data_IF_960987829153
#
_entry.id   IF_960987829153
#
_cell.length_a   1.000
_cell.length_b   1.000
_cell.length_c   1.000
_cell.angle_alpha   90.00
_cell.angle_beta   90.00
_cell.angle_gamma   90.00
#
_symmetry.space_group_name_H-M   'P 1'
#
loop_
_entity.id
_entity.type
_entity.pdbx_description
1 polymer ?
#
# COMPACT_ATOMS: atom_id res chain seq x y z
N UNK A 1 33.75 8.19 -2.26
CA UNK A 1 32.56 7.23 -1.83
C UNK A 1 31.99 6.84 -3.48
N UNK A 2 31.63 6.02 -4.01
CA UNK A 2 30.47 5.97 -4.95
C UNK A 2 29.46 5.71 -3.92
N UNK A 3 28.64 6.76 -3.94
CA UNK A 3 26.98 6.80 -3.39
C UNK A 3 26.52 4.88 -4.04
N UNK A 4 26.31 4.29 -2.94
CA UNK A 4 25.53 2.81 -3.42
C UNK A 4 23.96 3.42 -4.07
N UNK A 5 23.58 2.93 -5.36
CA UNK A 5 22.41 3.09 -5.39
C UNK A 5 21.47 2.71 -4.52
N UNK A 6 20.60 3.33 -4.13
CA UNK A 6 19.23 2.76 -3.36
C UNK A 6 18.40 3.00 -3.86
N UNK A 7 17.02 1.46 -3.65
CA UNK A 7 15.68 1.44 -4.14
C UNK A 7 14.84 2.66 -3.55
N UNK A 8 14.38 3.71 -4.42
CA UNK A 8 13.57 4.59 -3.65
C UNK A 8 11.96 4.05 -3.51
N UNK A 9 11.84 3.68 -2.33
CA UNK A 9 10.74 3.58 -2.16
C UNK A 9 9.51 4.44 -1.75
N UNK A 10 8.28 4.13 -1.54
CA UNK A 10 7.20 4.77 -0.85
C UNK A 10 6.01 3.90 0.04
N UNK A 11 5.68 3.68 0.83
CA UNK A 11 4.83 3.09 1.68
C UNK A 11 3.05 3.52 2.07
N UNK A 12 2.32 3.22 1.64
CA UNK A 12 1.01 4.14 1.33
C UNK A 12 -0.12 3.58 1.82
N UNK A 13 -0.59 4.08 2.78
CA UNK A 13 -1.94 3.47 3.63
C UNK A 13 -3.29 4.28 3.56
N UNK A 14 -4.30 3.37 3.05
CA UNK A 14 -6.33 3.47 2.98
C UNK A 14 -6.63 2.89 3.49
N UNK A 15 -8.06 2.66 3.30
CA UNK A 15 -9.00 1.67 4.23
C UNK A 15 -8.37 0.80 4.58
N UNK A 16 -8.12 0.28 5.94
CA UNK A 16 -7.22 -0.89 6.46
C UNK A 16 -7.64 -0.64 7.92
N UNK A 17 -6.66 -1.44 8.49
CA UNK A 17 -6.37 -1.29 9.80
C UNK A 17 -4.53 -1.10 10.40
N UNK A 18 -4.10 -0.86 9.23
CA UNK A 18 -2.52 -0.55 9.34
C UNK A 18 -1.65 -1.87 9.95
N UNK A 19 -2.76 -3.26 10.27
CA UNK A 19 -1.99 -4.63 10.22
C UNK A 19 -0.57 -4.55 9.42
N UNK A 20 -0.64 -4.41 8.31
CA UNK A 20 0.53 -5.11 7.31
C UNK A 20 2.05 -3.71 7.34
N UNK A 21 1.76 -2.38 7.37
CA UNK A 21 2.50 -1.23 7.81
C UNK A 21 3.28 -1.76 9.81
N UNK A 22 2.06 -2.26 10.57
CA UNK A 22 2.81 -2.72 11.79
C UNK A 22 3.45 -4.03 11.36
N UNK A 23 3.50 -4.83 10.46
CA UNK A 23 4.61 -5.94 10.11
C UNK A 23 6.28 -5.21 9.32
N UNK A 24 6.00 -4.36 8.88
CA UNK A 24 6.98 -3.77 7.97
C UNK A 24 7.41 -3.09 9.17
N UNK A 25 7.22 -2.30 9.78
CA UNK A 25 7.88 -1.54 11.00
C UNK A 25 8.49 -2.48 12.23
N UNK A 26 7.96 -3.55 12.31
CA UNK A 26 8.79 -4.70 13.14
C UNK A 26 9.81 -5.36 12.03
N UNK A 27 9.66 -5.63 11.04
CA UNK A 27 10.85 -5.72 9.85
C UNK A 27 11.98 -5.04 9.89
N UNK A 28 11.50 -3.85 9.88
CA UNK A 28 12.28 -2.63 9.97
C UNK A 28 13.63 -2.79 11.25
N UNK A 29 12.92 -3.19 12.33
CA UNK A 29 14.05 -3.18 14.07
C UNK A 29 14.83 -4.39 13.88
N UNK A 30 14.62 -5.94 12.41
CA UNK A 30 15.29 -6.45 12.98
C UNK A 30 16.57 -6.37 11.67
N UNK A 31 16.03 -5.57 10.18
CA UNK A 31 16.83 -5.27 9.11
C UNK A 31 17.37 -4.20 9.10
N UNK A 32 17.52 -3.17 9.95
CA UNK A 32 17.45 -1.86 10.01
C UNK A 32 19.34 -1.56 9.34
N UNK A 33 19.75 -2.25 10.21
CA UNK A 33 21.38 -2.17 9.45
C UNK A 33 21.58 -2.65 7.65
N UNK A 34 20.80 -3.36 7.40
CA UNK A 34 21.16 -3.58 6.05
C UNK A 34 20.11 -2.88 4.93
N UNK A 35 18.67 -2.31 5.31
CA UNK A 35 18.02 -1.84 4.97
C UNK A 35 18.51 -0.03 4.89
N UNK A 36 18.97 0.11 5.73
CA UNK A 36 19.29 1.74 6.05
C UNK A 36 20.31 1.69 4.84
N UNK A 37 21.09 1.12 4.08
CA UNK A 37 22.26 1.27 3.38
C UNK A 37 21.85 0.95 1.70
N UNK A 38 20.27 -0.07 1.62
CA UNK A 38 19.57 0.03 0.68
C UNK A 38 18.43 0.65 -0.02
N UNK A 39 17.32 0.81 0.88
CA UNK A 39 16.49 1.78 0.71
C UNK A 39 16.56 3.32 1.02
N UNK A 40 15.81 4.31 -0.01
CA UNK A 40 15.80 5.34 0.00
C UNK A 40 14.00 5.71 0.28
N UNK A 41 13.70 5.89 1.72
CA UNK A 41 12.21 5.96 1.95
C UNK A 41 11.90 7.41 1.59
N UNK A 42 10.83 7.74 0.77
CA UNK A 42 10.75 8.94 0.11
C UNK A 42 9.67 9.40 0.71
N UNK A 43 8.34 8.21 1.17
CA UNK A 43 7.37 8.33 1.26
C UNK A 43 7.09 7.14 2.37
N UNK A 44 6.97 7.08 3.54
CA UNK A 44 6.40 6.30 4.77
C UNK A 44 6.27 7.23 6.19
N UNK A 45 4.59 7.24 5.68
CA UNK A 45 4.27 8.29 7.50
C UNK A 45 4.13 7.51 8.73
N UNK A 46 4.64 6.08 9.12
CA UNK A 46 4.98 6.02 10.06
C UNK A 46 6.57 5.59 10.59
N UNK A 47 7.36 6.25 9.27
CA UNK A 47 8.55 6.05 9.90
C UNK A 47 9.56 7.69 9.67
N UNK A 48 8.50 8.40 9.35
CA UNK A 48 9.22 10.17 9.45
C UNK A 48 7.87 11.12 9.04
N UNK A 49 8.74 11.95 9.47
CA UNK A 49 7.51 13.15 9.30
C UNK A 49 7.74 13.99 7.65
N UNK A 50 9.13 13.92 7.56
CA UNK A 50 8.79 14.53 5.78
C UNK A 50 8.78 13.50 4.76
N UNK A 51 7.72 13.73 4.40
CA UNK A 51 7.03 12.90 3.17
C UNK A 51 6.86 13.47 1.79
N UNK A 52 7.70 12.90 0.91
CA UNK A 52 7.34 13.29 -0.82
C UNK A 52 6.87 12.46 -1.23
N UNK A 53 6.16 12.70 -2.13
CA UNK A 53 5.22 11.99 -3.68
C UNK A 53 5.95 12.55 -4.57
N UNK A 54 7.24 12.20 -4.75
CA UNK A 54 8.51 11.90 -6.11
C UNK A 54 8.01 10.63 -6.60
N UNK A 55 9.31 10.64 -7.76
CA UNK A 55 9.78 9.12 -8.65
C UNK A 55 9.78 8.56 -7.70
N UNK A 56 9.10 6.87 -7.46
CA UNK A 56 9.59 5.68 -7.09
C UNK A 56 9.78 4.81 -7.68
N UNK A 57 10.99 3.95 -7.57
CA UNK A 57 11.26 2.89 -7.77
C UNK A 57 9.88 1.62 -7.57
N UNK A 58 9.37 1.78 -6.27
CA UNK A 58 8.37 0.70 -5.86
C UNK A 58 7.39 1.60 -5.11
N UNK A 59 6.10 1.59 -4.95
CA UNK A 59 5.55 1.83 -3.81
C UNK A 59 4.66 0.72 -3.59
N UNK A 60 5.01 0.39 -2.31
CA UNK A 60 3.90 -0.27 -1.81
C UNK A 60 2.73 0.26 -0.85
N UNK A 61 1.66 -0.39 -1.36
CA UNK A 61 0.16 0.16 -0.91
C UNK A 61 -0.98 -0.85 -0.33
N UNK A 62 -0.73 -0.64 0.72
CA UNK A 62 -2.16 -0.89 1.68
C UNK A 62 -3.55 -0.36 1.94
N UNK A 63 -4.40 -1.53 1.84
CA UNK A 63 -5.58 -0.35 2.02
C UNK A 63 -6.88 -0.41 0.58
N UNK A 64 -7.90 -0.58 1.06
CA UNK A 64 -8.75 -0.86 0.13
C UNK A 64 -9.43 0.87 -0.41
N UNK A 65 -10.16 0.89 -1.46
CA UNK A 65 -10.29 2.29 -1.76
C UNK A 65 -11.59 2.90 -1.79
N UNK A 66 -12.21 3.55 -0.53
CA UNK A 66 -13.49 3.74 -0.34
C UNK A 66 -14.12 5.31 -0.71
N UNK A 67 -13.18 5.85 -1.07
CA UNK A 67 -14.04 6.98 -1.82
C UNK A 67 -13.54 7.73 -3.13
N UNK A 68 -13.54 8.78 -3.65
CA UNK A 68 -13.03 9.50 -5.20
C UNK A 68 -11.60 9.79 -4.84
N UNK A 69 -11.16 10.52 -3.81
CA UNK A 69 -9.76 11.05 -3.26
C UNK A 69 -9.13 9.45 -2.82
N UNK A 70 -9.32 9.01 -2.60
CA UNK A 70 -8.32 7.51 -2.66
C UNK A 70 -7.80 7.03 -3.84
N UNK A 71 -9.19 6.93 -4.79
CA UNK A 71 -8.60 6.81 -6.28
C UNK A 71 -8.19 7.43 -6.94
N UNK A 72 -8.14 8.73 -7.15
CA UNK A 72 -7.22 10.02 -7.57
C UNK A 72 -5.80 10.13 -7.06
N UNK A 73 -5.63 9.91 -5.59
CA UNK A 73 -4.78 9.38 -4.80
C UNK A 73 -3.62 8.17 -5.27
N UNK A 74 -4.04 6.79 -5.77
CA UNK A 74 -3.72 5.76 -6.11
C UNK A 74 -3.03 5.86 -7.62
N UNK A 75 -4.02 6.65 -8.52
CA UNK A 75 -3.50 6.83 -9.68
C UNK A 75 -2.62 7.93 -9.67
N UNK A 76 -2.12 9.26 -9.01
CA UNK A 76 -1.24 9.88 -8.65
C UNK A 76 0.06 9.04 -8.52
N UNK A 77 -0.10 8.39 -7.21
CA UNK A 77 1.41 7.52 -7.04
C UNK A 77 1.79 6.08 -7.84
N UNK A 78 0.81 6.05 -8.90
CA UNK A 78 1.23 5.26 -9.93
C UNK A 78 1.46 5.58 -10.71
N UNK A 79 1.34 7.08 -11.20
CA UNK A 79 1.90 7.82 -12.05
C UNK A 79 3.59 8.24 -12.08
N UNK A 80 3.77 8.30 -10.44
CA UNK A 80 5.37 8.33 -10.23
C UNK A 80 5.89 7.15 -9.84
N UNK A 81 5.26 5.69 -10.21
CA UNK A 81 5.85 4.75 -9.36
C UNK A 81 6.25 3.94 -10.52
N UNK A 82 7.14 3.00 -10.64
CA UNK A 82 7.68 1.94 -11.72
C UNK A 82 7.00 1.14 -11.47
N UNK A 83 7.37 0.40 -9.95
CA UNK A 83 5.98 -0.95 -9.38
C UNK A 83 5.48 -0.24 -8.45
N UNK A 84 4.36 -1.18 -8.54
CA UNK A 84 3.49 -0.89 -7.30
C UNK A 84 2.85 -2.28 -6.87
N UNK A 85 3.39 -2.32 -5.35
CA UNK A 85 3.36 -3.82 -4.87
C UNK A 85 1.72 -3.41 -3.82
N UNK A 86 0.75 -4.15 -4.40
CA UNK A 86 -0.46 -4.28 -3.01
C UNK A 86 0.08 -5.08 -2.07
N UNK A 87 -0.11 -4.72 -0.59
CA UNK A 87 0.10 -5.16 0.20
C UNK A 87 -1.39 -5.24 1.18
N UNK A 88 -1.35 -6.84 1.80
CA UNK A 88 -2.30 -7.40 2.63
C UNK A 88 -3.37 -7.11 1.61
N UNK A 89 -4.85 -7.99 2.56
CA UNK A 89 -6.16 -8.41 1.84
C UNK A 89 -6.76 -7.41 1.69
N UNK A 90 -6.79 -6.17 2.00
CA UNK A 90 -7.37 -4.83 2.26
C UNK A 90 -7.30 -4.43 0.85
N UNK A 91 -6.08 -4.58 0.12
CA UNK A 91 -5.40 -4.03 -1.33
C UNK A 91 -5.64 -4.60 -1.97
N UNK A 92 -5.46 -6.48 -1.49
CA UNK A 92 -5.30 -7.59 -3.25
C UNK A 92 -6.96 -7.95 -3.21
N UNK A 93 -7.35 -7.80 -2.10
CA UNK A 93 -8.85 -8.58 -2.44
C UNK A 93 -10.05 -7.52 -2.00
N UNK A 94 -10.09 -6.48 -1.39
CA UNK A 94 -10.56 -5.44 -0.87
C UNK A 94 -11.13 -5.97 0.41
N UNK A 95 -11.29 -7.50 1.25
CA UNK A 95 -11.61 -7.50 2.62
C UNK A 95 -10.63 -7.55 3.42
N UNK A 96 -11.13 -7.24 4.93
CA UNK A 96 -12.32 -6.87 5.41
C UNK A 96 -13.08 -5.42 4.67
N UNK A 97 -12.51 -4.09 4.31
CA UNK A 97 -12.93 -2.73 4.86
C UNK A 97 -14.27 -3.08 3.68
N UNK A 98 -14.09 -3.76 1.97
CA UNK A 98 -15.20 -3.91 1.52
C UNK A 98 -16.47 -5.10 1.51
N UNK A 99 -16.73 -5.11 3.03
CA UNK A 99 -17.33 -6.15 3.01
C UNK A 99 -19.15 -5.27 2.91
N UNK A 100 -18.92 -4.03 3.08
CA UNK A 100 -20.53 -3.31 3.11
C UNK A 100 -21.01 -3.88 1.44
N UNK A 101 -20.00 -3.98 0.32
CA UNK A 101 -20.72 -4.44 -1.06
C UNK A 101 -21.32 -5.18 -0.94
N UNK A 102 -21.58 -6.37 0.09
CA UNK A 102 -22.35 -7.54 0.14
C UNK A 102 -23.76 -7.25 0.80
N UNK A 103 -23.73 -6.10 0.93
CA UNK A 103 -24.92 -5.70 2.22
C UNK A 103 -26.23 -5.40 1.12
N UNK A 104 -27.36 -6.13 1.90
CA UNK A 104 -28.88 -6.20 1.34
C UNK A 104 -29.47 -4.49 0.99
N UNK A 105 -30.41 -4.08 0.60
CA UNK A 105 -31.03 -2.90 0.26
C UNK A 105 -30.79 -2.40 1.74
N UNK A 106 -32.15 -2.38 2.50
CA UNK A 106 -32.14 -2.16 3.79
C UNK A 106 -30.91 -2.27 4.45
N UNK A 107 -29.81 -2.80 4.79
CA UNK A 107 -28.41 -2.39 5.23
C UNK A 107 -27.68 -1.36 5.00
N UNK A 108 -28.05 -1.48 3.38
CA UNK A 108 -27.37 -0.32 2.37
C UNK A 108 -28.33 1.31 2.85
N UNK A 109 -29.12 1.00 2.95
CA UNK A 109 -30.31 2.40 3.48
C UNK A 109 -29.96 2.81 4.86
N UNK A 110 -29.33 2.04 5.49
CA UNK A 110 -28.80 1.99 7.11
C UNK A 110 -27.65 3.00 7.30
N UNK A 111 -26.87 2.71 5.92
CA UNK A 111 -25.61 3.27 6.59
C UNK A 111 -25.54 4.44 5.39
N UNK A 112 -26.74 4.45 4.44
CA UNK A 112 -26.36 5.73 3.66
C UNK A 112 -25.98 7.48 3.93
N UNK A 113 -26.91 7.44 5.29
CA UNK A 113 -26.09 9.34 5.65
C UNK A 113 -24.71 9.02 6.32
N UNK A 114 -24.02 7.78 6.27
CA UNK A 114 -22.62 7.20 6.66
C UNK A 114 -22.07 7.70 5.48
N UNK A 115 -22.17 6.91 4.51
CA UNK A 115 -21.44 7.04 2.92
C UNK A 115 -21.90 8.95 2.51
N UNK A 116 -22.99 9.14 2.87
CA UNK A 116 -22.79 10.60 2.14
C UNK A 116 -21.96 11.53 3.43
N UNK A 117 -22.15 11.81 4.32
CA UNK A 117 -20.94 12.29 5.67
C UNK A 117 -19.51 12.16 4.83
N UNK A 118 -19.41 11.11 4.72
CA UNK A 118 -17.47 10.40 4.42
C UNK A 118 -17.13 10.81 2.88
N UNK A 119 -18.29 10.93 2.42
CA UNK A 119 -17.89 11.12 0.52
C UNK A 119 -17.58 9.65 0.08
N UNK A 120 -17.94 8.57 0.64
CA UNK A 120 -17.86 7.01 0.37
C UNK A 120 -18.50 6.88 -0.96
N UNK A 121 -17.67 6.05 -1.40
CA UNK A 121 -18.30 5.64 -3.23
C UNK A 121 -19.44 4.49 -2.85
N UNK A 122 -19.85 4.44 -3.65
CA UNK A 122 -21.23 3.29 -3.69
C UNK A 122 -20.39 1.84 -3.18
N UNK A 123 -19.48 1.81 -3.57
CA UNK A 123 -19.01 0.40 -3.56
C UNK A 123 -17.50 0.57 -3.15
N UNK A 124 -16.91 -0.04 -1.81
CA UNK A 124 -15.16 -0.24 -2.19
C UNK A 124 -14.40 -0.59 -2.98
N UNK A 125 -13.36 -0.66 -3.26
CA UNK A 125 -12.83 -1.02 -4.97
C UNK A 125 -11.34 -1.52 -3.65
N UNK A 126 -11.05 -2.86 -4.22
CA UNK A 126 -9.17 -3.30 -3.92
C UNK A 126 -8.73 -2.71 -5.32
N UNK A 127 -7.42 -2.81 -5.05
CA UNK A 127 -6.41 -2.04 -5.50
C UNK A 127 -6.28 -1.93 -6.70
N UNK A 128 -6.15 -3.16 -7.53
CA UNK A 128 -6.71 -3.17 -8.92
C UNK A 128 -7.57 -3.09 -9.52
N UNK A 129 -8.63 -2.88 -8.77
CA UNK A 129 -9.91 -2.58 -9.92
C UNK A 129 -9.83 -0.86 -9.98
N UNK A 130 -8.70 0.10 -9.67
CA UNK A 130 -8.32 1.34 -9.90
C UNK A 130 -7.50 1.91 -10.72
N UNK A 131 -6.27 0.53 -10.38
CA UNK A 131 -4.68 1.14 -10.94
C UNK A 131 -4.25 -0.14 -11.28
N UNK A 132 -3.33 -0.78 -12.40
CA UNK A 132 -2.58 -1.46 -12.62
C UNK A 132 -1.37 -2.11 -11.49
N UNK A 133 -1.46 -3.34 -10.59
CA UNK A 133 -0.79 -3.56 -9.93
C UNK A 133 0.18 -4.76 -10.37
N UNK A 134 1.69 -4.66 -9.90
CA UNK A 134 2.66 -5.39 -10.72
C UNK A 134 2.92 -6.52 -10.07
N UNK A 135 3.00 -6.77 -8.59
CA UNK A 135 2.65 -7.37 -7.22
C UNK A 135 1.85 -7.76 -6.36
N UNK A 136 1.26 -8.74 -6.08
CA UNK A 136 0.54 -8.77 -4.66
C UNK A 136 1.00 -9.27 -3.49
N UNK A 137 0.98 -9.29 -2.31
CA UNK A 137 1.09 -9.94 -1.00
C UNK A 137 0.07 -10.25 -0.09
N UNK A 138 -0.90 -11.35 -0.88
CA UNK A 138 -1.91 -11.49 0.45
C UNK A 138 -1.38 -11.63 1.24
N UNK A 139 -2.34 -11.97 2.85
CA UNK A 139 -2.44 -11.83 4.01
C UNK A 139 -3.11 -10.88 4.43
N UNK A 140 -3.76 -11.06 5.95
CA UNK A 140 -4.15 -10.08 6.93
C UNK A 140 -3.78 -10.04 8.42
N UNK A 141 -2.12 -9.67 8.96
CA UNK A 141 -1.66 -8.87 7.87
C UNK A 141 -0.61 -9.77 6.79
N UNK A 142 0.00 -8.65 6.04
CA UNK A 142 0.60 -9.54 4.48
C UNK A 142 1.54 -10.40 5.23
N UNK A 143 2.07 -11.71 4.68
CA UNK A 143 2.78 -12.55 4.53
C UNK A 143 3.97 -11.90 4.79
N UNK A 144 5.06 -12.28 5.91
CA UNK A 144 5.97 -11.51 6.28
C UNK A 144 7.35 -11.99 5.15
N UNK A 145 7.09 -13.30 4.81
CA UNK A 145 7.54 -14.59 4.02
C UNK A 145 7.78 -13.89 2.85
N UNK A 146 6.30 -13.71 2.22
CA UNK A 146 6.22 -13.14 0.89
C UNK A 146 7.01 -11.90 0.52
N UNK A 147 6.51 -10.86 1.74
CA UNK A 147 7.33 -9.51 1.37
C UNK A 147 8.74 -9.50 1.41
N UNK A 148 9.33 -10.38 2.28
CA UNK A 148 10.96 -10.92 1.98
C UNK A 148 11.36 -11.11 0.78
N UNK A 149 10.32 -11.93 0.15
CA UNK A 149 10.60 -12.86 -1.48
C UNK A 149 10.67 -11.33 -2.03
N UNK A 150 9.52 -10.87 -2.02
CA UNK A 150 9.34 -9.99 -3.07
C UNK A 150 10.56 -8.80 -2.93
N UNK A 151 10.68 -8.05 -2.03
CA UNK A 151 11.35 -6.62 -2.00
C UNK A 151 12.76 -7.46 -2.10
N UNK A 152 13.42 -8.79 -1.70
CA UNK A 152 14.68 -9.32 -2.46
C UNK A 152 14.49 -9.77 -4.01
N UNK A 153 13.12 -9.43 -4.56
CA UNK A 153 13.67 -9.97 -6.07
C UNK A 153 13.51 -8.66 -6.63
N UNK A 154 12.94 -7.52 -6.02
CA UNK A 154 12.90 -6.18 -6.12
C UNK A 154 13.89 -5.70 -6.07
N UNK A 155 14.65 -5.55 -5.16
CA UNK A 155 15.61 -5.22 -4.82
C UNK A 155 17.14 -5.56 -6.01
N UNK A 156 16.92 -7.12 -6.22
CA UNK A 156 17.74 -7.22 -7.57
C UNK A 156 17.16 -7.00 -8.87
N UNK A 157 15.83 -6.54 -9.54
CA UNK A 157 15.44 -5.99 -10.66
C UNK A 157 16.07 -4.53 -10.63
N UNK A 158 16.01 -3.97 -10.12
CA UNK A 158 16.61 -2.48 -9.70
C UNK A 158 18.21 -1.80 -9.70
N UNK A 159 18.89 -3.20 -9.50
CA UNK A 159 20.64 -3.49 -9.67
C UNK A 159 21.05 -2.58 -8.04
N UNK A 160 20.20 -2.74 -7.21
CA UNK A 160 21.00 -2.38 -5.92
C UNK A 160 21.74 -3.40 -5.12
N UNK A 161 21.71 -4.42 -5.43
CA UNK A 161 22.20 -5.68 -4.96
C UNK A 161 22.66 -6.64 -6.34
#
# INVERSE_FOLDING_TARGET
MTENKKLRIGWFTFSCCEDSTIIFTELMNEHWEEWKRVLDVRHARVLQTRNVLDELDVAFIEGALATQEHIDKVKEIRSKSKKVVAIGACAVMGLPSAQRNQFDAKRLEEIQPLLARFSHLPKVLKLSDAITVDVAIPGCPMSEKNFMDALAGLLKEFNIV
#
